data_IF_748384881771
#
_entry.id   IF_748384881771
#
_cell.length_a   1.000
_cell.length_b   1.000
_cell.length_c   1.000
_cell.angle_alpha   90.00
_cell.angle_beta   90.00
_cell.angle_gamma   90.00
#
_symmetry.space_group_name_H-M   'P 1'
#
loop_
_entity.id
_entity.type
_entity.pdbx_description
1 polymer ?
#
# COMPACT_ATOMS: atom_id res chain seq x y z
N UNK A 1 -18.69 11.91 -14.19
CA UNK A 1 -19.54 10.99 -12.92
C UNK A 1 -18.01 11.02 -11.66
N UNK A 2 -18.26 11.15 -10.45
CA UNK A 2 -17.29 11.48 -9.65
C UNK A 2 -17.06 10.13 -8.60
N UNK A 3 -17.08 9.26 -9.06
CA UNK A 3 -16.47 7.94 -8.37
C UNK A 3 -15.06 7.91 -9.03
N UNK A 4 -14.60 6.58 -8.11
CA UNK A 4 -13.54 6.41 -8.11
C UNK A 4 -12.84 5.37 -7.68
N UNK A 5 -12.22 3.93 -7.69
CA UNK A 5 -12.06 2.89 -7.22
C UNK A 5 -10.43 2.88 -6.92
N UNK A 6 -10.28 2.68 -5.70
CA UNK A 6 -9.44 2.52 -4.71
C UNK A 6 -9.04 0.89 -5.23
N UNK A 7 -7.57 0.45 -5.36
CA UNK A 7 -6.92 -0.68 -5.57
C UNK A 7 -6.27 -0.70 -4.01
N UNK A 8 -5.87 -1.55 -3.48
CA UNK A 8 -5.10 -1.82 -2.59
C UNK A 8 -3.98 -3.48 -3.07
N UNK A 9 -2.75 -3.61 -2.57
CA UNK A 9 -2.24 -4.72 -3.54
C UNK A 9 -0.91 -5.37 -2.39
N UNK A 10 -1.21 -6.54 -1.90
CA UNK A 10 0.60 -7.09 -1.32
C UNK A 10 0.64 -7.95 -2.31
N UNK A 11 2.24 -7.95 -2.44
CA UNK A 11 2.42 -9.06 -4.09
C UNK A 11 4.08 -9.47 -3.41
N UNK A 12 4.32 -10.93 -4.27
CA UNK A 12 5.56 -10.89 -4.33
C UNK A 12 6.20 -11.17 -5.24
N UNK A 13 7.09 -10.53 -5.34
CA UNK A 13 8.28 -9.89 -6.70
C UNK A 13 8.91 -10.69 -7.67
N UNK A 14 9.24 -11.89 -6.64
CA UNK A 14 9.72 -13.21 -7.29
C UNK A 14 8.68 -14.67 -7.31
N UNK A 15 9.51 -15.92 -8.13
CA UNK A 15 8.56 -16.98 -8.32
C UNK A 15 8.36 -17.26 -7.36
N UNK A 16 9.33 -17.37 -5.72
CA UNK A 16 9.13 -18.05 -4.50
C UNK A 16 9.89 -17.04 -3.76
N UNK A 17 9.33 -17.15 -2.14
CA UNK A 17 9.53 -16.45 -1.13
C UNK A 17 11.01 -16.43 -0.40
N UNK A 18 12.09 -17.05 -1.58
CA UNK A 18 13.43 -17.56 -1.23
C UNK A 18 13.66 -18.48 0.00
N UNK A 19 14.43 -18.51 0.71
CA UNK A 19 14.71 -19.72 1.49
C UNK A 19 13.65 -18.83 3.04
N UNK A 20 13.93 -17.38 2.98
CA UNK A 20 13.44 -16.71 4.53
C UNK A 20 11.95 -16.93 4.45
N UNK A 21 10.71 -17.30 3.46
CA UNK A 21 9.83 -17.24 3.67
C UNK A 21 9.74 -18.64 2.78
N UNK A 22 10.06 -19.93 3.47
CA UNK A 22 9.86 -21.70 3.05
C UNK A 22 9.78 -21.88 2.03
N UNK A 23 10.05 -21.19 0.75
CA UNK A 23 9.93 -21.62 -0.89
C UNK A 23 8.49 -21.16 -1.37
N UNK A 24 7.48 -20.85 -0.26
CA UNK A 24 6.15 -20.42 -1.32
C UNK A 24 6.49 -19.89 -2.31
N UNK A 25 5.42 -19.68 -3.07
CA UNK A 25 5.26 -19.79 -4.35
C UNK A 25 4.90 -17.93 -4.43
N UNK A 26 5.25 -17.05 -5.30
CA UNK A 26 4.94 -15.74 -5.05
C UNK A 26 4.63 -14.68 -6.51
N UNK A 27 4.34 -13.91 -7.06
CA UNK A 27 3.57 -13.47 -8.14
C UNK A 27 4.33 -13.81 -9.65
N UNK A 28 5.68 -13.53 -9.41
CA UNK A 28 7.10 -12.94 -10.39
C UNK A 28 6.36 -11.95 -11.22
N UNK A 29 6.49 -10.53 -10.67
CA UNK A 29 6.21 -9.77 -11.39
C UNK A 29 6.46 -8.02 -10.71
N UNK A 30 6.72 -7.42 -11.25
CA UNK A 30 6.70 -5.70 -10.71
C UNK A 30 5.41 -5.18 -10.27
N UNK A 31 6.06 -3.68 -9.89
CA UNK A 31 4.86 -2.94 -9.63
C UNK A 31 3.73 -2.89 -10.82
N UNK A 32 2.46 -2.96 -10.62
CA UNK A 32 1.72 -2.18 -11.80
C UNK A 32 0.54 -1.60 -11.80
N UNK A 33 -0.53 -0.77 -12.12
CA UNK A 33 -2.08 -0.49 -11.98
C UNK A 33 -2.23 -1.76 -12.95
N UNK A 34 -2.08 -2.74 -13.89
CA UNK A 34 -2.88 -3.60 -13.89
C UNK A 34 -4.08 -4.35 -13.01
N UNK A 35 -5.31 -3.88 -13.67
CA UNK A 35 -6.53 -5.32 -12.94
C UNK A 35 -5.44 -6.65 -13.01
N UNK A 36 -4.69 -7.12 -14.19
CA UNK A 36 -4.64 -8.42 -14.35
C UNK A 36 -3.40 -9.17 -13.70
N UNK A 37 -2.95 -8.23 -12.83
CA UNK A 37 -1.24 -9.06 -12.18
C UNK A 37 -1.99 -9.22 -10.81
N UNK A 38 -1.21 -10.25 -10.62
CA UNK A 38 -1.64 -11.43 -9.94
C UNK A 38 -1.38 -10.94 -7.88
N UNK A 39 -1.87 -11.02 -6.64
CA UNK A 39 -1.47 -10.54 -5.62
C UNK A 39 -1.53 -11.62 -4.57
N UNK A 40 -0.67 -11.54 -3.66
CA UNK A 40 -1.23 -12.45 -2.56
C UNK A 40 -2.55 -12.32 -1.86
N UNK A 41 -2.65 -10.69 -1.39
CA UNK A 41 -3.76 -10.27 -1.31
C UNK A 41 -4.27 -9.27 -2.27
N UNK A 42 -5.04 -9.17 -2.40
CA UNK A 42 -5.59 -7.76 -3.00
C UNK A 42 -6.98 -7.21 -2.12
N UNK A 43 -7.13 -6.04 -2.56
CA UNK A 43 -8.92 -5.52 -2.37
C UNK A 43 -8.74 -3.87 -3.24
N UNK A 44 -10.34 -4.20 -3.39
CA UNK A 44 -10.64 -2.89 -4.14
C UNK A 44 -12.08 -2.48 -3.21
N UNK A 45 -12.28 -1.16 -3.64
CA UNK A 45 -13.54 -0.22 -3.15
C UNK A 45 -13.76 1.00 -3.90
N UNK A 46 -15.42 1.28 -4.18
CA UNK A 46 -15.88 2.39 -4.86
C UNK A 46 -15.92 3.25 -3.54
N UNK A 47 -15.40 4.88 -4.31
CA UNK A 47 -16.11 5.81 -3.68
C UNK A 47 -16.69 7.20 -4.18
N UNK A 48 -18.30 7.37 -4.19
CA UNK A 48 -18.87 8.08 -5.04
C UNK A 48 -19.31 9.59 -4.44
N UNK A 49 -18.18 10.35 -4.61
CA UNK A 49 -18.43 11.99 -4.24
C UNK A 49 -19.94 12.30 -4.53
N UNK A 50 -20.37 12.09 -5.35
CA UNK A 50 -21.86 12.77 -5.68
C UNK A 50 -22.78 12.29 -4.93
N UNK A 51 -23.12 10.97 -4.17
CA UNK A 51 -23.71 9.96 -3.12
C UNK A 51 -23.54 10.46 -1.87
N UNK A 52 -21.87 10.63 -1.82
CA UNK A 52 -21.22 10.63 -0.79
C UNK A 52 -21.43 9.17 -0.05
N UNK A 53 -21.15 8.24 -0.51
CA UNK A 53 -21.62 6.39 -0.57
C UNK A 53 -20.26 6.23 -0.93
N UNK A 54 -20.00 4.42 -0.54
CA UNK A 54 -19.23 3.73 -1.02
C UNK A 54 -19.34 2.35 -1.16
N UNK A 55 -18.85 1.41 -2.12
CA UNK A 55 -19.66 0.35 -2.16
C UNK A 55 -18.74 -0.60 -1.20
N UNK A 56 -18.93 -1.69 -0.95
CA UNK A 56 -18.13 -2.60 -0.40
C UNK A 56 -16.76 -3.12 -0.45
N UNK A 57 -15.89 -3.41 0.34
CA UNK A 57 -14.19 -3.41 0.40
C UNK A 57 -14.39 -4.56 -0.08
N UNK A 58 -14.12 -5.21 -1.03
CA UNK A 58 -14.06 -6.54 -1.71
C UNK A 58 -12.29 -6.99 -1.50
N UNK A 59 -12.36 -7.76 -0.72
CA UNK A 59 -11.10 -8.74 -0.35
C UNK A 59 -10.55 -10.09 -0.78
N UNK A 60 -9.67 -9.97 -1.67
CA UNK A 60 -9.13 -11.30 -2.19
C UNK A 60 -8.21 -11.57 -2.52
N UNK A 61 -7.30 -12.94 -2.59
CA UNK A 61 -6.14 -13.80 -2.72
C UNK A 61 -6.62 -14.27 -3.77
N UNK A 62 -5.14 -14.42 -5.00
CA UNK A 62 -5.06 -15.01 -6.32
C UNK A 62 -4.70 -16.71 -5.41
N UNK A 63 -4.90 -17.83 -6.22
CA UNK A 63 -4.59 -18.59 -5.63
C UNK A 63 -2.71 -19.08 -5.03
N UNK A 64 -2.34 -20.08 -4.00
CA UNK A 64 -1.33 -19.88 -3.81
C UNK A 64 -0.76 -21.74 -3.39
N UNK A 65 0.68 -21.97 -3.56
CA UNK A 65 0.87 -22.96 -3.84
C UNK A 65 2.17 -23.40 -3.11
N UNK A 66 1.92 -24.61 -2.25
CA UNK A 66 3.13 -24.99 -1.17
C UNK A 66 4.46 -25.15 -1.34
N UNK A 67 5.57 -25.17 -0.99
CA UNK A 67 6.78 -25.98 -1.30
C UNK A 67 6.82 -27.32 -1.49
N UNK A 68 6.86 -28.27 -2.39
CA UNK A 68 6.83 -29.52 -2.30
C UNK A 68 7.13 -30.48 -0.95
N UNK A 69 7.99 -29.98 -0.49
CA UNK A 69 8.54 -30.70 1.44
C UNK A 69 7.42 -30.10 2.41
N UNK A 70 6.35 -29.57 1.53
CA UNK A 70 5.17 -28.95 2.40
C UNK A 70 3.78 -29.79 2.06
N UNK A 71 4.30 -30.65 0.91
CA UNK A 71 3.29 -31.33 0.26
C UNK A 71 2.45 -30.69 -1.26
N UNK A 72 3.08 -29.47 -1.45
CA UNK A 72 3.21 -29.11 -2.54
C UNK A 72 1.87 -28.79 -2.71
N UNK A 73 0.75 -28.43 -2.08
CA UNK A 73 -0.91 -27.61 -1.77
C UNK A 73 -0.92 -26.70 -2.42
N UNK A 74 -2.16 -26.97 -3.28
CA UNK A 74 -2.50 -25.29 -3.57
C UNK A 74 -3.83 -25.10 -2.74
N UNK A 75 -3.39 -23.65 -2.96
CA UNK A 75 -5.26 -22.89 -2.02
C UNK A 75 -5.82 -21.86 -3.06
N UNK A 76 -6.76 -22.18 -3.33
CA UNK A 76 -7.65 -21.52 -3.93
C UNK A 76 -8.64 -19.96 -3.28
N UNK A 77 -8.57 -20.05 -2.05
CA UNK A 77 -9.42 -19.45 -0.91
C UNK A 77 -10.55 -18.80 -1.18
N UNK A 78 -11.11 -20.34 -1.64
CA UNK A 78 -12.80 -20.17 -1.39
C UNK A 78 -13.15 -20.61 0.03
N UNK A 79 -12.70 -21.08 0.49
CA UNK A 79 -13.58 -21.12 2.21
C UNK A 79 -13.26 -20.22 2.73
N UNK A 80 -14.75 -19.70 3.61
CA UNK A 80 -14.74 -18.52 4.43
C UNK A 80 -13.42 -18.25 5.48
N UNK A 81 -13.21 -19.10 6.11
CA UNK A 81 -12.36 -19.04 7.34
C UNK A 81 -10.50 -19.00 6.53
N UNK A 82 -10.47 -19.14 5.36
CA UNK A 82 -8.95 -19.37 4.40
C UNK A 82 -8.95 -17.63 3.96
N UNK A 83 -10.00 -17.17 3.38
CA UNK A 83 -10.35 -15.68 2.73
C UNK A 83 -9.24 -14.86 3.42
N UNK A 84 -8.71 -13.89 2.75
CA UNK A 84 -8.63 -12.44 3.48
C UNK A 84 -9.51 -11.94 4.43
N UNK A 85 -9.51 -10.83 4.66
CA UNK A 85 -10.73 -10.01 5.62
C UNK A 85 -9.93 -8.76 5.10
N UNK A 86 -10.95 -7.66 5.41
CA UNK A 86 -10.89 -6.22 5.43
C UNK A 86 -11.98 -5.53 5.66
N UNK A 87 -11.46 -4.28 6.01
CA UNK A 87 -12.39 -3.06 6.30
C UNK A 87 -12.46 -2.03 5.59
N UNK A 88 -12.88 -1.61 5.53
CA UNK A 88 -13.21 -0.09 4.71
C UNK A 88 -14.25 0.59 5.17
N UNK A 89 -13.99 2.35 5.43
CA UNK A 89 -14.66 3.32 5.67
C UNK A 89 -14.39 4.58 4.91
N UNK A 90 -16.09 5.15 4.59
CA UNK A 90 -15.61 6.65 4.02
C UNK A 90 -16.23 7.95 4.46
N UNK A 91 -15.78 8.88 4.14
CA UNK A 91 -16.72 9.70 4.71
C UNK A 91 -16.42 11.05 3.67
N UNK A 92 -17.33 11.88 3.29
CA UNK A 92 -17.01 12.91 2.66
C UNK A 92 -17.97 14.24 2.56
N UNK A 93 -18.08 15.47 2.57
CA UNK A 93 -18.58 16.33 2.77
C UNK A 93 -19.93 16.35 1.37
N UNK A 94 -20.69 16.65 1.61
CA UNK A 94 -21.85 16.94 1.24
C UNK A 94 -21.09 17.37 -0.55
N UNK A 95 -21.90 16.54 -1.98
CA UNK A 95 -21.49 17.17 -3.15
C UNK A 95 -21.60 18.71 -3.30
N UNK A 96 -20.76 19.25 -4.24
CA UNK A 96 -20.44 20.76 -4.63
C UNK A 96 -20.40 20.54 -6.00
N UNK A 97 -21.35 21.19 -6.57
CA UNK A 97 -21.24 21.01 -8.51
C UNK A 97 -20.10 22.46 -8.39
N UNK A 98 -19.89 23.64 -7.98
CA UNK A 98 -19.11 24.26 -8.11
C UNK A 98 -18.18 24.86 -7.13
N UNK A 99 -17.73 23.72 -6.29
CA UNK A 99 -17.27 24.35 -5.30
C UNK A 99 -16.09 23.05 -4.47
N UNK A 100 -15.83 23.40 -3.09
CA UNK A 100 -14.85 22.38 -2.45
C UNK A 100 -15.88 21.19 -1.79
N UNK A 101 -15.32 20.13 -2.12
CA UNK A 101 -15.68 18.76 -1.42
C UNK A 101 -14.60 18.50 -0.84
N UNK A 102 -14.33 17.46 0.09
CA UNK A 102 -13.15 16.63 0.98
C UNK A 102 -13.91 15.13 1.03
N UNK A 103 -13.30 14.29 0.99
CA UNK A 103 -13.16 12.94 1.67
C UNK A 103 -12.20 12.28 2.22
N UNK A 104 -12.47 11.52 2.87
CA UNK A 104 -11.33 10.28 3.53
C UNK A 104 -11.99 8.86 3.61
N UNK A 105 -11.21 8.47 2.96
CA UNK A 105 -11.16 6.71 2.69
C UNK A 105 -10.26 5.99 3.51
N UNK A 106 -10.38 5.06 4.65
CA UNK A 106 -9.84 4.62 5.22
C UNK A 106 -9.86 2.86 5.01
N UNK A 107 -9.15 1.69 4.92
CA UNK A 107 -9.19 0.80 4.61
C UNK A 107 -8.09 -0.08 5.50
N UNK A 108 -8.41 -1.21 5.30
CA UNK A 108 -7.25 -2.05 5.89
C UNK A 108 -7.55 -4.07 5.36
N UNK A 109 -6.45 -4.38 5.02
CA UNK A 109 -7.01 -5.68 4.99
C UNK A 109 -5.99 -6.92 5.62
N UNK A 110 -5.94 -7.99 6.23
CA UNK A 110 -5.20 -9.03 6.27
C UNK A 110 -5.43 -10.41 5.98
N UNK A 111 -4.39 -10.99 5.62
CA UNK A 111 -5.01 -12.43 5.30
C UNK A 111 -3.58 -13.51 5.38
N UNK A 112 -3.65 -14.50 4.81
CA UNK A 112 -2.58 -15.34 5.16
C UNK A 112 -1.94 -15.73 3.76
N UNK A 113 -0.45 -15.63 3.41
CA UNK A 113 0.29 -16.29 2.19
C UNK A 113 -0.12 -17.89 1.71
N UNK A 114 -0.52 -18.49 2.43
CA UNK A 114 -0.77 -19.89 1.88
C UNK A 114 -1.50 -20.35 3.52
N UNK A 115 -3.18 -21.03 3.38
CA UNK A 115 -3.63 -22.17 3.90
C UNK A 115 -3.49 -23.09 3.93
N UNK A 116 -2.72 -24.13 4.98
CA UNK A 116 -2.70 -25.53 4.73
C UNK A 116 -3.77 -26.04 4.93
N UNK A 117 -4.68 -25.29 6.03
CA UNK A 117 -6.36 -26.30 6.82
C UNK A 117 -7.11 -25.40 6.97
N UNK A 118 -8.17 -25.38 7.29
CA UNK A 118 -9.20 -23.80 7.78
C UNK A 118 -8.46 -23.44 9.18
N UNK A 119 -7.74 -24.00 9.89
CA UNK A 119 -7.89 -24.17 11.29
C UNK A 119 -6.30 -22.71 11.35
N UNK A 120 -6.82 -21.01 11.55
CA UNK A 120 -6.26 -20.17 11.40
C UNK A 120 -4.85 -20.15 12.41
N UNK A 121 -5.34 -20.60 13.55
CA UNK A 121 -3.93 -20.94 14.21
C UNK A 121 -3.09 -21.60 14.07
N UNK A 122 -3.15 -22.70 13.45
CA UNK A 122 -2.41 -23.19 12.78
C UNK A 122 -1.57 -23.38 11.41
N UNK A 123 -2.34 -22.14 10.85
CA UNK A 123 -2.19 -21.55 9.37
C UNK A 123 -0.67 -20.68 10.11
N UNK A 124 -1.38 -19.76 11.26
CA UNK A 124 -0.34 -18.67 11.60
C UNK A 124 1.09 -18.96 11.88
N UNK A 125 0.95 -19.78 12.77
CA UNK A 125 2.19 -21.04 13.41
C UNK A 125 3.14 -20.98 11.80
N UNK A 126 2.73 -21.71 11.11
CA UNK A 126 3.60 -21.69 9.77
C UNK A 126 3.88 -20.83 8.60
N UNK A 127 2.69 -19.65 8.48
CA UNK A 127 2.64 -18.83 7.56
C UNK A 127 2.00 -17.75 8.36
N UNK A 128 2.84 -16.57 8.83
CA UNK A 128 2.35 -15.44 9.28
C UNK A 128 1.39 -14.68 8.68
N UNK A 129 0.33 -13.95 9.18
CA UNK A 129 -0.39 -12.96 8.41
C UNK A 129 0.05 -11.86 7.78
N UNK A 130 -0.30 -11.64 7.30
CA UNK A 130 -0.07 -9.87 6.07
C UNK A 130 -1.03 -8.83 6.55
N UNK A 131 -0.41 -8.13 6.40
CA UNK A 131 -1.77 -6.79 7.20
C UNK A 131 -1.09 -5.85 6.67
N UNK A 132 -2.07 -4.75 5.78
CA UNK A 132 -2.14 -3.54 4.97
C UNK A 132 -3.12 -2.76 5.42
N UNK A 133 -2.80 -1.33 5.81
CA UNK A 133 -3.86 -0.49 6.08
C UNK A 133 -3.51 1.19 5.08
N UNK A 134 -4.94 1.89 5.01
CA UNK A 134 -4.09 3.18 4.53
C UNK A 134 -5.41 3.93 4.48
N UNK A 135 -4.70 5.34 4.42
CA UNK A 135 -5.48 6.30 4.25
C UNK A 135 -5.68 7.45 3.00
N UNK A 136 -6.61 7.24 2.62
CA UNK A 136 -6.64 8.54 1.03
C UNK A 136 -7.77 9.63 1.38
N UNK A 137 -6.95 10.74 1.46
CA UNK A 137 -7.77 12.01 1.91
C UNK A 137 -7.47 12.90 0.56
N UNK A 138 -9.04 13.51 0.30
CA UNK A 138 -9.38 13.78 -0.90
C UNK A 138 -9.71 15.42 -0.90
N UNK A 139 -9.54 16.14 -2.02
CA UNK A 139 -10.03 17.52 -1.69
C UNK A 139 -9.78 17.88 -3.09
N UNK A 140 -11.32 18.10 -3.52
CA UNK A 140 -12.05 18.10 -5.13
C UNK A 140 -12.25 19.61 -5.50
N UNK A 141 -11.59 20.27 -5.88
CA UNK A 141 -12.06 21.75 -6.22
C UNK A 141 -13.00 21.72 -7.76
N UNK A 142 -13.85 21.90 -7.39
CA UNK A 142 -14.84 21.53 -9.25
C UNK A 142 -15.70 23.05 -9.43
N UNK A 143 -14.78 24.17 -9.26
CA UNK A 143 -14.70 25.35 -9.73
C UNK A 143 -14.20 25.32 -11.29
N UNK A 144 -15.06 25.56 -11.91
CA UNK A 144 -14.93 25.53 -13.63
C UNK A 144 -13.67 25.83 -14.15
N UNK A 145 -13.22 27.45 -12.89
CA UNK A 145 -11.57 28.16 -13.72
C UNK A 145 -10.57 27.08 -12.68
N UNK A 146 -10.62 26.06 -12.06
CA UNK A 146 -9.95 25.48 -11.45
C UNK A 146 -9.77 24.14 -11.70
N UNK A 147 -10.23 23.26 -11.36
CA UNK A 147 -11.10 21.55 -11.63
C UNK A 147 -9.43 20.97 -11.24
N UNK A 148 -9.45 20.79 -9.63
CA UNK A 148 -7.92 19.76 -9.23
C UNK A 148 -8.66 18.84 -8.23
N UNK A 149 -7.92 17.54 -8.23
CA UNK A 149 -8.05 17.19 -6.72
C UNK A 149 -6.73 16.92 -6.10
N UNK A 150 -6.41 17.18 -5.03
CA UNK A 150 -5.88 17.25 -4.10
C UNK A 150 -5.83 15.71 -3.37
N UNK A 151 -4.67 14.66 -4.19
CA UNK A 151 -4.57 13.80 -2.89
C UNK A 151 -3.47 13.44 -2.38
N UNK A 152 -4.28 13.21 -0.51
CA UNK A 152 -2.65 12.44 0.33
C UNK A 152 -3.21 11.36 0.73
N UNK A 153 -2.17 10.30 0.33
CA UNK A 153 -2.44 8.65 0.42
C UNK A 153 -1.43 8.58 1.73
N UNK A 154 -1.49 7.61 2.84
CA UNK A 154 -0.96 7.20 3.50
C UNK A 154 -0.89 5.46 3.47
N UNK A 155 0.25 4.92 3.64
CA UNK A 155 0.38 2.91 3.34
C UNK A 155 0.65 2.72 4.89
N UNK A 156 0.33 1.84 5.63
CA UNK A 156 1.03 1.23 6.92
C UNK A 156 1.45 -0.40 6.64
N UNK A 157 1.80 -1.34 7.20
CA UNK A 157 1.67 -2.71 7.31
C UNK A 157 3.13 -3.17 7.66
N UNK A 158 3.31 -4.74 7.72
CA UNK A 158 4.35 -5.22 8.39
C UNK A 158 6.04 -5.31 7.72
N UNK A 159 5.40 -4.12 6.46
CA UNK A 159 7.21 -4.13 5.81
C UNK A 159 7.13 -5.23 4.87
N UNK A 160 6.67 -6.44 4.65
CA UNK A 160 6.69 -7.44 3.91
C UNK A 160 5.05 -8.19 3.83
N UNK A 161 4.78 -8.48 2.29
CA UNK A 161 5.73 -8.32 1.11
C UNK A 161 5.52 -7.07 -0.13
N UNK A 162 6.25 -7.09 -0.39
CA UNK A 162 5.59 -5.72 -1.59
C UNK A 162 4.24 -5.22 -1.63
N UNK A 163 3.82 -3.80 -1.87
CA UNK A 163 2.54 -3.83 -1.72
C UNK A 163 2.68 -1.87 -2.81
N UNK A 164 1.20 -2.25 -3.25
CA UNK A 164 1.10 -1.33 -4.11
C UNK A 164 -0.54 -0.45 -3.82
N UNK A 165 -0.89 0.55 -4.15
CA UNK A 165 -1.86 1.31 -4.06
C UNK A 165 -2.34 2.44 -5.23
N UNK A 166 -3.75 2.41 -5.77
CA UNK A 166 -3.52 3.53 -6.82
C UNK A 166 -5.25 3.48 -6.89
N UNK A 167 -5.40 4.55 -7.24
CA UNK A 167 -6.57 4.94 -7.99
C UNK A 167 -7.24 5.03 -9.33
N UNK A 168 -8.63 4.52 -9.82
CA UNK A 168 -8.88 5.14 -10.94
C UNK A 168 -10.01 5.71 -11.19
N UNK A 169 -10.73 6.47 -11.84
CA UNK A 169 -11.79 6.98 -12.09
C UNK A 169 -12.70 6.09 -12.88
N UNK A 170 -13.28 7.07 -13.12
CA UNK A 170 -14.85 6.70 -14.29
C UNK A 170 -14.32 6.67 -15.72
N UNK A 171 -13.27 6.57 -16.08
CA UNK A 171 -12.79 6.45 -17.09
C UNK A 171 -11.56 5.80 -17.40
N UNK A 172 -11.61 4.87 -16.70
CA UNK A 172 -10.47 3.89 -16.41
C UNK A 172 -9.00 3.93 -16.59
N UNK A 173 -8.75 5.31 -15.79
CA UNK A 173 -7.63 6.47 -15.65
C UNK A 173 -6.74 5.62 -14.36
N UNK A 174 -5.55 5.23 -14.66
CA UNK A 174 -5.59 4.93 -13.36
C UNK A 174 -3.87 5.67 -12.50
N UNK A 175 -4.22 5.90 -11.25
CA UNK A 175 -3.48 6.96 -10.89
C UNK A 175 -2.22 6.10 -9.63
N UNK A 176 -1.18 5.85 -9.59
CA UNK A 176 -0.86 5.21 -8.70
C UNK A 176 -0.33 6.13 -7.61
N UNK A 177 -0.59 5.90 -6.11
CA UNK A 177 -0.57 6.73 -5.03
C UNK A 177 0.61 5.94 -3.84
N UNK A 178 1.03 4.63 -3.67
CA UNK A 178 1.90 4.54 -3.11
C UNK A 178 2.62 3.14 -3.50
N UNK A 179 3.60 2.46 -3.22
CA UNK A 179 4.48 1.78 -3.67
C UNK A 179 5.30 1.35 -2.61
N UNK A 180 5.44 -0.24 -2.04
CA UNK A 180 6.86 0.02 -1.25
C UNK A 180 7.20 -1.50 -1.36
N UNK A 181 8.50 -0.85 -1.39
CA UNK A 181 9.45 -2.36 -1.32
C UNK A 181 9.65 -2.79 -0.12
N UNK A 182 9.42 -4.21 -0.24
CA UNK A 182 9.85 -5.02 1.32
C UNK A 182 10.90 -4.81 1.45
N UNK A 183 10.91 -5.06 2.94
CA UNK A 183 12.61 -5.88 4.06
C UNK A 183 12.48 -6.31 4.28
N UNK A 184 13.46 -7.13 4.57
CA UNK A 184 14.12 -8.33 5.21
C UNK A 184 12.97 -9.11 4.79
N UNK A 185 13.00 -10.80 5.42
CA UNK A 185 12.15 -11.74 4.85
C UNK A 185 10.95 -12.08 5.38
N UNK A 186 10.04 -13.01 5.17
CA UNK A 186 8.50 -13.35 5.47
C UNK A 186 8.93 -13.06 7.11
N UNK A 187 9.63 -14.10 7.60
CA UNK A 187 9.29 -14.78 9.19
C UNK A 187 10.12 -13.63 10.19
N UNK A 188 10.78 -12.68 9.71
CA UNK A 188 11.49 -11.88 10.21
C UNK A 188 10.20 -10.47 10.86
N UNK A 189 9.86 -10.11 9.55
CA UNK A 189 8.31 -8.91 9.15
C UNK A 189 7.42 -9.07 9.40
N UNK A 190 6.85 -10.50 9.69
CA UNK A 190 5.34 -10.86 9.74
C UNK A 190 5.16 -10.73 11.30
N UNK A 191 6.02 -10.99 11.85
CA UNK A 191 6.25 -11.23 12.98
C UNK A 191 5.98 -10.27 14.33
N UNK A 192 4.65 -9.91 15.12
CA UNK A 192 4.89 -8.51 15.86
C UNK A 192 4.34 -7.54 15.51
N UNK A 193 3.53 -7.91 14.63
CA UNK A 193 2.26 -6.52 13.91
C UNK A 193 2.89 -5.33 13.79
N UNK A 194 3.42 -5.12 13.01
CA UNK A 194 4.92 -3.84 13.54
C UNK A 194 4.21 -2.53 12.86
N UNK A 195 3.11 -2.74 11.72
CA UNK A 195 2.26 -1.37 11.54
C UNK A 195 3.15 -0.62 10.92
N UNK A 196 4.64 -0.23 10.17
CA UNK A 196 5.02 0.62 10.08
C UNK A 196 4.75 1.65 8.93
N UNK A 197 4.86 2.83 9.08
CA UNK A 197 4.62 3.56 7.95
C UNK A 197 5.37 2.80 6.73
N UNK A 198 4.89 2.89 5.56
CA UNK A 198 5.28 2.24 4.26
C UNK A 198 5.74 3.35 3.58
N UNK A 199 4.78 4.10 3.12
CA UNK A 199 4.60 4.82 2.32
C UNK A 199 3.78 5.92 2.11
N UNK A 200 4.22 7.27 1.70
CA UNK A 200 3.43 8.43 1.59
C UNK A 200 3.42 9.38 0.45
N UNK A 201 2.42 9.52 -0.17
CA UNK A 201 2.74 10.82 -1.11
C UNK A 201 1.30 11.66 -1.17
N UNK A 202 1.52 12.92 -1.75
CA UNK A 202 1.07 14.24 -1.64
C UNK A 202 1.30 14.86 -2.79
N UNK A 203 -0.18 14.63 -3.77
CA UNK A 203 -0.02 15.36 -5.18
C UNK A 203 -1.77 15.85 -5.39
N UNK A 204 -1.60 16.71 -6.61
CA UNK A 204 -2.63 17.51 -7.12
C UNK A 204 -2.69 16.82 -8.30
N UNK A 205 -3.84 16.86 -9.02
CA UNK A 205 -4.40 16.27 -10.49
C UNK A 205 -5.37 17.19 -10.99
N UNK A 206 -5.22 17.50 -12.47
CA UNK A 206 -5.88 17.99 -12.79
C UNK A 206 -7.19 16.96 -13.78
N UNK A 207 -8.25 17.43 -13.02
CA UNK A 207 -9.33 17.03 -13.29
C UNK A 207 -10.46 17.55 -15.02
N UNK A 208 -11.21 17.04 -15.38
CA UNK A 208 -11.97 17.71 -15.96
C UNK A 208 -13.96 17.58 -15.47
N UNK A 209 -14.63 18.42 -16.18
CA UNK A 209 -15.54 18.41 -15.56
C UNK A 209 -16.61 17.24 -15.01
N UNK A 210 -16.21 16.05 -15.52
CA UNK A 210 -17.06 15.00 -15.36
C UNK A 210 -16.23 14.66 -13.52
N UNK A 211 -15.06 14.93 -13.15
CA UNK A 211 -14.12 14.39 -12.50
C UNK A 211 -13.34 13.58 -12.80
N UNK A 212 -12.71 13.14 -14.39
CA UNK A 212 -11.90 12.06 -14.61
C UNK A 212 -10.25 12.94 -14.86
N UNK A 213 -9.36 12.07 -14.74
CA UNK A 213 -7.89 12.72 -14.41
C UNK A 213 -7.50 13.08 -15.73
N UNK A 214 -7.35 14.37 -16.32
CA UNK A 214 -6.43 14.19 -17.19
C UNK A 214 -5.23 14.95 -17.34
N UNK A 215 -4.85 15.37 -16.29
CA UNK A 215 -3.21 15.81 -15.92
C UNK A 215 -3.15 17.29 -16.14
N UNK A 216 -2.06 17.59 -15.65
CA UNK A 216 -0.79 17.39 -15.23
C UNK A 216 -0.92 16.71 -13.84
N UNK A 217 -0.08 16.09 -13.04
CA UNK A 217 -0.13 15.47 -11.76
C UNK A 217 1.19 16.56 -11.25
N UNK A 218 0.32 17.39 -10.28
CA UNK A 218 1.86 18.60 -9.41
C UNK A 218 2.32 17.59 -8.23
N UNK A 219 3.56 16.85 -8.24
CA UNK A 219 3.74 16.36 -7.10
C UNK A 219 4.34 17.29 -5.63
N UNK A 220 4.01 17.11 -4.71
CA UNK A 220 4.88 17.58 -3.61
C UNK A 220 5.54 16.38 -2.95
N UNK A 221 5.03 15.44 -2.49
CA UNK A 221 5.76 14.39 -1.74
C UNK A 221 5.67 12.74 -2.90
N UNK A 222 6.25 11.90 -2.40
CA UNK A 222 6.39 10.40 -3.08
C UNK A 222 7.00 9.42 -2.47
N UNK A 223 7.25 8.89 -1.19
CA UNK A 223 8.18 8.33 -0.59
C UNK A 223 7.71 7.08 -0.01
N UNK A 224 8.47 5.87 -0.39
CA UNK A 224 8.46 5.00 0.47
C UNK A 224 9.81 4.81 0.88
N UNK A 225 9.59 4.62 2.80
CA UNK A 225 9.92 5.30 3.98
C UNK A 225 10.67 4.06 4.37
N UNK A 226 10.55 2.90 3.41
CA UNK A 226 11.35 1.84 4.20
C UNK A 226 11.62 0.96 3.02
N UNK A 227 13.12 0.26 2.78
CA UNK A 227 14.22 0.40 3.71
C UNK A 227 15.14 1.63 3.83
N UNK A 228 15.23 2.12 3.02
CA UNK A 228 15.97 3.45 3.21
C UNK A 228 15.57 4.89 2.83
N UNK A 229 14.13 4.87 2.77
CA UNK A 229 13.14 6.51 3.12
C UNK A 229 13.96 6.79 1.42
N UNK A 230 12.89 6.28 0.69
CA UNK A 230 13.86 6.46 -0.37
C UNK A 230 12.02 7.66 -1.19
N UNK A 231 12.84 9.00 -1.86
CA UNK A 231 11.97 9.69 -2.30
C UNK A 231 11.71 9.51 -3.58
N UNK A 232 10.69 8.81 -4.25
CA UNK A 232 10.65 8.78 -5.82
C UNK A 232 10.35 9.59 -6.79
N UNK A 233 10.47 10.93 -6.06
CA UNK A 233 10.99 12.41 -6.83
C UNK A 233 12.32 12.86 -7.46
N UNK A 234 13.03 12.20 -6.34
CA UNK A 234 14.76 12.15 -6.56
C UNK A 234 14.99 11.51 -7.85
N UNK A 235 14.80 10.34 -7.67
CA UNK A 235 15.36 9.07 -7.82
C UNK A 235 15.61 8.70 -9.68
N UNK A 236 14.64 9.52 -10.48
CA UNK A 236 14.23 8.94 -11.69
C UNK A 236 15.67 9.40 -12.88
N UNK A 237 16.65 10.67 -12.36
CA UNK A 237 17.75 10.82 -13.32
C UNK A 237 18.91 10.33 -12.53
N UNK A 238 19.26 9.53 -11.21
CA UNK A 238 20.66 8.71 -11.23
C UNK A 238 21.90 9.87 -10.70
N UNK A 239 21.24 11.32 -10.49
CA UNK A 239 22.07 12.05 -10.06
C UNK A 239 21.19 13.65 -9.42
N UNK A 240 21.60 13.84 -8.41
CA UNK A 240 20.72 14.95 -7.54
C UNK A 240 21.06 16.02 -8.50
N UNK A 241 19.65 16.11 -9.63
CA UNK A 241 19.89 17.59 -10.16
C UNK A 241 18.72 18.02 -9.49
N UNK A 242 19.39 19.27 -9.38
CA UNK A 242 18.51 20.57 -9.15
C UNK A 242 17.30 21.45 -9.37
N UNK A 243 16.73 20.23 -10.00
CA UNK A 243 15.47 21.00 -10.57
C UNK A 243 14.48 19.63 -10.18
N UNK A 244 13.78 20.20 -8.82
CA UNK A 244 11.82 19.29 -8.33
C UNK A 244 10.99 19.15 -9.79
N UNK A 245 10.93 18.40 -10.74
CA UNK A 245 10.09 18.58 -11.51
C UNK A 245 8.91 18.57 -10.65
N UNK A 246 8.06 19.41 -10.69
CA UNK A 246 6.30 19.12 -9.75
C UNK A 246 5.64 18.83 -10.83
N UNK A 247 5.53 19.16 -12.07
CA UNK A 247 4.85 18.68 -12.84
C UNK A 247 4.80 17.44 -14.04
N UNK A 248 4.30 16.11 -14.16
CA UNK A 248 3.93 15.23 -14.31
C UNK A 248 2.94 14.93 -15.58
N UNK A 249 3.17 14.26 -16.71
CA UNK A 249 1.70 13.53 -17.04
C UNK A 249 1.48 12.23 -16.25
N UNK A 250 0.54 11.63 -16.64
CA UNK A 250 -0.37 10.61 -16.04
C UNK A 250 0.72 9.57 -15.89
N UNK A 251 1.28 8.79 -16.96
CA UNK A 251 2.42 7.86 -17.69
C UNK A 251 3.49 8.16 -16.96
N UNK A 252 4.09 9.42 -17.05
CA UNK A 252 5.60 9.62 -16.29
C UNK A 252 5.01 9.20 -14.59
N UNK A 253 4.39 9.62 -14.34
CA UNK A 253 3.79 9.63 -12.82
C UNK A 253 3.73 8.34 -12.46
N UNK A 254 2.92 7.47 -12.97
CA UNK A 254 2.85 6.64 -13.04
C UNK A 254 4.07 4.94 -13.43
N UNK A 255 5.09 5.83 -14.16
CA UNK A 255 6.54 5.40 -14.49
C UNK A 255 7.33 5.33 -13.18
N UNK A 256 7.39 5.88 -12.68
CA UNK A 256 8.22 7.03 -11.34
C UNK A 256 7.82 5.11 -10.41
N UNK A 257 6.49 5.06 -10.23
CA UNK A 257 6.55 3.65 -9.57
C UNK A 257 6.47 2.56 -9.91
N UNK A 258 6.24 1.73 -11.67
CA UNK A 258 6.63 0.48 -11.68
C UNK A 258 7.74 0.71 -12.50
N UNK A 259 8.85 1.18 -12.58
CA UNK A 259 9.92 1.35 -13.18
C UNK A 259 10.92 0.72 -12.15
N UNK A 260 10.68 0.71 -10.80
CA UNK A 260 11.19 0.39 -9.84
C UNK A 260 11.52 -0.92 -9.87
N UNK A 261 12.35 -1.56 -10.05
CA UNK A 261 12.94 -3.20 -9.31
C UNK A 261 12.41 -3.84 -8.17
N UNK A 262 11.44 -4.10 -8.58
CA UNK A 262 10.56 -4.88 -7.11
C UNK A 262 11.68 -5.67 -6.46
N UNK A 263 12.58 -6.66 -6.78
CA UNK A 263 13.22 -7.39 -6.54
C UNK A 263 14.95 -6.87 -6.11
N UNK A 264 15.03 -6.23 -5.14
CA UNK A 264 16.96 -6.07 -4.95
C UNK A 264 17.76 -7.79 -4.57
N UNK A 265 18.61 -8.04 -6.14
CA UNK A 265 19.23 -8.99 -6.42
C UNK A 265 21.31 -8.55 -6.22
N UNK A 266 21.34 -9.62 -5.31
CA UNK A 266 23.53 -9.60 -5.46
C UNK A 266 23.64 -9.83 -6.67
N UNK A 267 25.00 -9.53 -6.90
CA UNK A 267 25.87 -10.24 -7.82
C UNK A 267 26.00 -11.55 -8.19
N UNK A 268 25.35 -12.85 -6.64
CA UNK A 268 25.13 -13.67 -6.87
C UNK A 268 23.76 -14.32 -7.20
N UNK A 269 22.81 -13.31 -7.31
CA UNK A 269 21.39 -13.61 -7.55
C UNK A 269 20.97 -13.54 -6.40
N UNK A 270 20.77 -13.74 -5.06
CA UNK A 270 20.44 -13.64 -3.99
C UNK A 270 19.85 -12.41 -3.31
N UNK A 271 18.38 -12.60 -3.04
CA UNK A 271 17.51 -11.21 -2.59
C UNK A 271 18.65 -10.78 -2.02
N UNK A 272 18.87 -9.30 -1.60
CA UNK A 272 19.29 -8.36 -0.80
C UNK A 272 18.45 -7.74 -0.17
N UNK A 273 17.19 -7.87 -0.79
CA UNK A 273 16.44 -7.50 1.06
C UNK A 273 15.86 -8.21 2.11
N UNK A 274 15.95 -9.86 1.76
CA UNK A 274 16.13 -10.43 3.11
C UNK A 274 17.32 -10.18 3.78
N UNK A 275 17.97 -9.57 3.17
CA UNK A 275 19.64 -9.22 4.64
C UNK A 275 19.28 -7.73 5.37
N UNK A 276 18.27 -7.05 4.81
CA UNK A 276 18.13 -5.92 5.62
C UNK A 276 17.63 -6.04 6.97
N UNK A 277 18.52 -5.46 7.91
CA UNK A 277 18.28 -5.42 9.47
C UNK A 277 16.60 -4.80 10.00
N UNK A 278 15.79 -5.83 10.69
CA UNK A 278 14.80 -5.37 11.12
C UNK A 278 14.67 -3.95 11.54
N UNK A 279 13.56 -3.46 11.81
CA UNK A 279 14.09 -1.52 12.14
C UNK A 279 13.96 -2.17 13.97
N UNK A 280 15.02 -2.27 14.51
CA UNK A 280 15.15 -2.41 16.21
C UNK A 280 13.44 -2.53 16.60
N UNK A 281 13.24 -3.87 16.43
CA UNK A 281 13.14 -4.46 18.03
C UNK A 281 14.27 -4.56 18.94
N UNK A 282 14.41 -3.95 19.76
CA UNK A 282 15.32 -4.16 20.83
C UNK A 282 14.78 -5.42 21.56
N UNK A 283 15.23 -6.54 21.73
CA UNK A 283 15.26 -7.66 22.56
C UNK A 283 15.57 -7.41 23.73
N UNK A 284 16.04 -6.62 24.38
CA UNK A 284 16.34 -6.29 25.83
C UNK A 284 16.23 -4.74 25.78
N UNK A 285 15.05 -4.82 26.45
CA UNK A 285 13.76 -3.45 26.74
C UNK A 285 14.69 -2.58 27.37
N UNK A 286 14.96 -1.02 26.69
CA UNK A 286 15.93 0.34 26.99
C UNK A 286 14.65 1.35 26.69
N UNK A 287 13.77 1.72 27.45
CA UNK A 287 13.06 2.49 28.37
C UNK A 287 13.19 3.74 26.85
N UNK A 288 12.19 4.60 26.23
CA UNK A 288 12.59 5.87 25.94
C UNK A 288 12.69 7.22 26.75
N UNK A 289 13.19 8.00 25.99
CA UNK A 289 13.05 9.04 27.02
C UNK A 289 12.11 9.91 26.95
N UNK A 290 10.72 10.11 27.75
CA UNK A 290 9.76 10.72 28.28
C UNK A 290 9.66 11.71 27.75
N UNK A 291 9.45 12.70 26.89
CA UNK A 291 8.39 14.24 27.11
C UNK A 291 8.62 15.08 25.37
N UNK A 292 7.58 14.91 25.00
CA UNK A 292 7.43 16.16 24.03
C UNK A 292 5.82 16.01 23.60
N UNK A 293 5.26 17.14 23.92
CA UNK A 293 3.74 17.35 24.00
C UNK A 293 3.63 18.00 22.18
N UNK A 294 2.59 17.15 21.97
CA UNK A 294 2.03 17.16 20.10
C UNK A 294 1.78 19.14 20.46
N UNK A 295 2.02 18.89 19.02
CA UNK A 295 1.76 20.72 18.70
C UNK A 295 1.61 21.18 16.93
N UNK A 296 1.93 19.98 16.46
CA UNK A 296 1.83 20.50 14.58
C UNK A 296 1.69 19.36 13.22
N UNK A 297 1.40 19.98 12.70
CA UNK A 297 1.27 18.91 11.54
C UNK A 297 2.10 18.05 11.34
N UNK A 298 3.18 18.47 11.16
CA UNK A 298 4.82 17.16 11.24
C UNK A 298 4.77 16.07 12.20
N UNK A 299 3.70 16.63 13.13
CA UNK A 299 3.36 14.89 13.53
C UNK A 299 2.72 14.33 12.99
N UNK A 300 1.76 14.31 12.35
CA UNK A 300 1.29 13.53 10.95
C UNK A 300 2.46 11.86 10.46
N UNK A 301 3.78 12.16 10.74
CA UNK A 301 4.75 11.11 10.32
C UNK A 301 5.68 10.93 11.53
N UNK A 302 5.54 11.28 12.49
CA UNK A 302 6.71 10.24 13.77
C UNK A 302 5.53 9.30 14.12
N UNK A 303 6.55 8.20 14.13
CA UNK A 303 5.92 6.19 14.21
C UNK A 303 4.75 6.61 15.31
N UNK A 304 3.81 6.05 15.61
CA UNK A 304 2.81 5.77 15.88
C UNK A 304 3.45 4.81 17.19
N UNK A 305 3.46 4.83 18.72
CA UNK A 305 3.66 4.15 19.98
C UNK A 305 2.70 3.16 19.47
N UNK A 306 3.21 2.03 20.65
CA UNK A 306 2.09 0.88 20.40
C UNK A 306 1.03 1.56 21.60
N UNK A 307 1.30 2.38 22.41
CA UNK A 307 0.25 3.40 22.99
C UNK A 307 -0.60 4.31 22.60
N UNK A 308 -0.76 4.27 21.02
CA UNK A 308 -1.44 4.86 20.12
C UNK A 308 -2.38 4.40 19.49
N UNK A 309 -2.17 3.07 19.39
CA UNK A 309 -3.47 2.11 19.47
C UNK A 309 -4.55 1.43 19.68
N UNK A 310 -5.65 2.04 18.87
CA UNK A 310 -6.53 1.44 19.82
C UNK A 310 -6.55 0.09 20.51
N UNK A 311 -7.32 -0.14 21.60
CA UNK A 311 -7.19 -0.87 22.24
C UNK A 311 -8.34 -2.39 21.95
N UNK A 312 -8.21 -2.76 20.70
CA UNK A 312 -9.14 -3.36 20.13
C UNK A 312 -8.93 -4.88 20.71
N UNK A 313 -8.91 -5.28 21.90
CA UNK A 313 -9.03 -6.33 23.00
C UNK A 313 -10.17 -6.64 23.16
N UNK A 314 -11.33 -7.25 22.93
CA UNK A 314 -12.71 -8.07 22.79
C UNK A 314 -13.07 -9.19 21.76
#
# INVERSE_FOLDING_TARGET
MSAYVIHARAFHPDKKFGLGGLGFHGDNRGFSASLSSTSRIYAFGQVDFMTSTWTEFDVNSDPSTAPWFLGGTREEYIEAETKPEGHASFVSSPFAPNGMQTGNFQWNFRGINHAFTPNRAFNNLVVPYLDLSGTIVFAIDRDPDVLEMQITSTLRGDGFPNSEVFIIDSNDTPIMLNTHHRMGYAAGQLAYNAQHLLGGTLITVKINADGNFVGPIRATRCVDFMPEARDLLIEEEGFFRDTYRTDYSITQWNRLHTKRDPSEKNILGFDTDDSLPLPRVNPFGGERPSGQKWNSLDDLFTDAGPEDLPDWNH
#
